data_IF_652571862751
#
_entry.id   IF_652571862751
#
_cell.length_a   1.000
_cell.length_b   1.000
_cell.length_c   1.000
_cell.angle_alpha   90.00
_cell.angle_beta   90.00
_cell.angle_gamma   90.00
#
_symmetry.space_group_name_H-M   'P 1'
#
loop_
_entity.id
_entity.type
_entity.pdbx_description
1 polymer ?
#
# COMPACT_ATOMS: atom_id res chain seq x y z
N UNK A 1 24.27 -1.17 -19.22
CA UNK A 1 23.77 -2.51 -19.14
C UNK A 1 21.85 -1.62 -19.27
N UNK A 2 21.40 -2.26 -20.75
CA UNK A 2 20.25 -2.00 -20.71
C UNK A 2 19.17 -2.65 -20.27
N UNK A 3 18.03 -2.02 -20.26
CA UNK A 3 16.96 -2.67 -20.17
C UNK A 3 15.86 -2.64 -21.09
N UNK A 4 14.97 -4.24 -20.89
CA UNK A 4 13.72 -4.01 -21.73
C UNK A 4 12.25 -3.18 -21.10
N UNK A 5 11.88 -2.33 -21.67
CA UNK A 5 10.42 -1.97 -21.04
C UNK A 5 9.62 -2.47 -21.57
N UNK A 6 8.11 -3.34 -20.88
CA UNK A 6 7.24 -3.89 -21.35
C UNK A 6 6.21 -3.12 -20.98
N UNK A 7 5.06 -2.52 -21.55
CA UNK A 7 3.97 -1.62 -21.37
C UNK A 7 2.71 -2.67 -21.77
N UNK A 8 2.14 -3.56 -20.47
CA UNK A 8 1.17 -4.59 -21.11
C UNK A 8 -0.32 -3.50 -20.65
N UNK A 9 -0.91 -3.63 -21.61
CA UNK A 9 -2.37 -2.94 -21.89
C UNK A 9 -3.56 -3.17 -21.39
N UNK A 10 -3.49 -4.49 -20.49
CA UNK A 10 -4.45 -5.00 -20.11
C UNK A 10 -4.13 -5.51 -18.48
N UNK A 11 -4.99 -5.48 -17.39
CA UNK A 11 -4.40 -6.33 -16.54
C UNK A 11 -4.22 -7.94 -16.39
N UNK A 12 -4.78 -8.60 -17.30
CA UNK A 12 -4.58 -9.80 -17.77
C UNK A 12 -3.39 -10.12 -18.37
N UNK A 13 -2.50 -8.99 -19.24
CA UNK A 13 -1.37 -9.16 -19.91
C UNK A 13 -0.71 -8.59 -18.82
N UNK A 14 -0.52 -8.09 -17.98
CA UNK A 14 0.16 -8.22 -17.05
C UNK A 14 0.63 -8.85 -15.84
N UNK A 15 -0.45 -9.59 -15.52
CA UNK A 15 -0.22 -10.50 -14.37
C UNK A 15 0.57 -11.98 -15.55
N UNK A 16 0.06 -12.10 -16.52
CA UNK A 16 0.70 -13.11 -17.40
C UNK A 16 2.24 -13.41 -17.46
N UNK A 17 2.23 -11.90 -18.14
CA UNK A 17 3.95 -11.56 -17.94
C UNK A 17 4.48 -11.55 -16.77
N UNK A 18 3.80 -10.73 -15.66
CA UNK A 18 4.57 -11.30 -14.35
C UNK A 18 4.84 -12.59 -13.79
N UNK A 19 3.81 -13.52 -14.39
CA UNK A 19 3.94 -14.81 -13.80
C UNK A 19 4.67 -15.50 -14.72
N UNK A 20 4.71 -15.02 -15.99
CA UNK A 20 6.06 -15.95 -16.85
C UNK A 20 7.28 -15.32 -16.26
N UNK A 21 7.72 -14.11 -16.03
CA UNK A 21 8.74 -13.70 -15.30
C UNK A 21 9.13 -14.27 -14.22
N UNK A 22 8.07 -14.51 -13.27
CA UNK A 22 8.54 -15.25 -12.00
C UNK A 22 8.91 -16.90 -12.45
N UNK A 23 8.01 -17.83 -12.84
CA UNK A 23 8.33 -18.43 -13.87
C UNK A 23 10.27 -19.03 -14.05
N UNK A 24 10.24 -18.09 -15.25
CA UNK A 24 12.03 -18.18 -15.61
C UNK A 24 12.59 -17.26 -15.42
N UNK A 25 12.56 -17.01 -13.20
CA UNK A 25 13.51 -16.67 -12.54
C UNK A 25 13.67 -15.60 -13.26
N UNK A 26 13.22 -14.47 -13.98
CA UNK A 26 14.33 -13.32 -14.89
C UNK A 26 14.07 -11.98 -13.75
N UNK A 27 15.22 -11.51 -13.67
CA UNK A 27 15.61 -10.17 -13.23
C UNK A 27 13.89 -9.34 -13.51
N UNK A 28 13.25 -8.78 -12.62
CA UNK A 28 12.19 -8.09 -13.15
C UNK A 28 11.61 -7.20 -11.99
N UNK A 29 10.84 -6.12 -12.28
CA UNK A 29 10.41 -5.18 -11.20
C UNK A 29 9.05 -4.91 -12.39
N UNK A 30 8.16 -4.53 -11.83
CA UNK A 30 7.19 -4.11 -12.30
C UNK A 30 6.09 -3.04 -11.24
N UNK A 31 5.33 -2.41 -11.45
CA UNK A 31 4.08 -1.67 -10.70
C UNK A 31 2.61 -2.11 -10.93
N UNK A 32 1.83 -2.04 -9.33
CA UNK A 32 0.80 -2.08 -9.65
C UNK A 32 -0.32 -0.96 -10.70
N UNK A 33 -0.87 -1.77 -11.34
CA UNK A 33 -1.34 -1.24 -12.61
C UNK A 33 -2.56 -0.13 -12.13
N UNK A 34 -2.84 1.12 -12.66
CA UNK A 34 -3.46 1.88 -12.04
C UNK A 34 -5.10 1.75 -11.78
N UNK A 35 -5.88 0.84 -12.62
CA UNK A 35 -6.99 0.67 -12.52
C UNK A 35 -7.30 -0.81 -11.78
N UNK A 36 -6.06 -1.35 -10.48
CA UNK A 36 -6.21 -2.37 -9.79
C UNK A 36 -5.54 -1.91 -7.94
N UNK A 37 -5.41 -0.22 -8.44
CA UNK A 37 -4.74 0.38 -7.17
C UNK A 37 -6.69 1.04 -6.18
N UNK A 38 -6.21 0.44 -5.41
CA UNK A 38 -7.23 0.58 -4.02
C UNK A 38 -7.43 1.82 -4.11
N UNK A 39 -8.55 2.07 -4.18
CA UNK A 39 -9.10 3.64 -3.82
C UNK A 39 -9.22 3.66 -1.98
N UNK A 40 -8.30 4.73 -1.59
CA UNK A 40 -8.44 4.74 0.00
C UNK A 40 -9.12 6.16 0.32
N UNK A 41 -9.60 6.20 1.53
CA UNK A 41 -9.95 7.28 2.10
C UNK A 41 -9.75 7.38 3.88
N UNK A 42 -9.47 8.66 4.56
CA UNK A 42 -9.27 8.43 5.56
C UNK A 42 -10.44 9.24 6.22
N UNK A 43 -11.43 8.83 6.97
CA UNK A 43 -12.80 9.58 8.01
C UNK A 43 -12.39 10.35 9.36
N UNK A 44 -11.81 11.28 9.65
CA UNK A 44 -11.64 11.67 10.80
C UNK A 44 -13.03 12.52 11.60
N UNK A 45 -12.64 12.54 12.70
CA UNK A 45 -14.03 13.03 14.01
C UNK A 45 -15.02 12.18 13.99
N UNK A 46 -14.91 11.10 13.58
CA UNK A 46 -15.81 10.38 14.52
C UNK A 46 -15.44 9.87 15.57
N UNK A 47 -16.11 9.34 16.69
CA UNK A 47 -16.25 8.90 18.13
C UNK A 47 -14.68 7.63 17.40
N UNK A 48 -14.26 7.36 18.83
CA UNK A 48 -13.06 6.06 18.67
C UNK A 48 -13.86 4.69 19.04
N UNK A 49 -14.90 4.30 18.97
CA UNK A 49 -16.47 3.86 19.42
C UNK A 49 -17.51 3.48 18.46
N UNK A 50 -17.53 4.24 17.04
CA UNK A 50 -18.02 4.47 16.24
C UNK A 50 -18.15 3.20 15.43
N UNK A 51 -19.53 2.49 15.13
CA UNK A 51 -19.81 1.21 14.63
C UNK A 51 -19.27 1.61 12.86
N UNK A 52 -18.51 0.62 12.62
CA UNK A 52 -18.35 0.36 11.10
C UNK A 52 -18.85 -0.19 9.97
N UNK A 53 -20.06 -0.58 10.34
CA UNK A 53 -21.06 -0.84 9.94
C UNK A 53 -22.00 0.16 9.79
N UNK A 54 -22.50 1.00 10.65
CA UNK A 54 -22.85 2.36 10.54
C UNK A 54 -21.61 3.28 9.32
N UNK A 55 -20.83 3.69 9.26
CA UNK A 55 -19.72 4.05 8.36
C UNK A 55 -20.32 3.87 7.19
N UNK A 56 -20.46 2.10 6.99
CA UNK A 56 -20.25 1.86 5.52
C UNK A 56 -21.91 2.20 5.28
N UNK A 57 -23.06 1.67 5.58
CA UNK A 57 -24.58 2.11 5.37
C UNK A 57 -24.56 3.53 4.57
N UNK A 58 -23.78 4.49 5.85
CA UNK A 58 -23.79 5.98 5.09
C UNK A 58 -23.26 6.21 3.96
N UNK A 59 -22.01 5.59 4.02
CA UNK A 59 -20.88 5.54 2.73
C UNK A 59 -21.94 5.14 1.83
N UNK A 60 -22.29 3.99 1.27
CA UNK A 60 -23.42 3.46 -0.05
C UNK A 60 -24.80 4.28 0.14
N UNK A 61 -25.25 4.97 1.26
CA UNK A 61 -26.19 6.20 0.84
C UNK A 61 -25.81 7.14 0.26
N UNK A 62 -24.41 7.65 0.74
CA UNK A 62 -23.99 8.56 -0.47
C UNK A 62 -23.51 8.30 -1.94
N UNK A 63 -23.86 6.60 -2.29
CA UNK A 63 -23.38 6.22 -3.42
C UNK A 63 -21.67 5.73 -3.45
N UNK A 64 -21.14 5.51 -2.85
CA UNK A 64 -19.81 4.95 -2.79
C UNK A 64 -19.72 3.56 -1.46
N UNK A 65 -18.97 2.63 -2.58
CA UNK A 65 -19.30 1.25 -2.43
C UNK A 65 -17.80 0.81 -1.38
N UNK A 66 -17.80 0.78 -0.06
CA UNK A 66 -16.71 0.26 0.78
C UNK A 66 -16.42 -1.21 0.89
N UNK A 67 -15.21 -1.62 0.69
CA UNK A 67 -14.83 -2.97 0.80
C UNK A 67 -14.49 -3.27 1.46
N UNK A 68 -13.20 -2.19 2.99
CA UNK A 68 -13.10 -2.62 4.21
C UNK A 68 -13.15 -1.16 5.10
N UNK A 69 -13.65 -1.12 5.71
CA UNK A 69 -13.34 -0.13 6.97
C UNK A 69 -12.81 -0.95 8.13
N UNK A 70 -11.44 -0.13 9.21
CA UNK A 70 -11.02 -0.10 10.27
C UNK A 70 -10.75 1.15 10.87
N UNK A 71 -10.41 0.77 11.99
CA UNK A 71 -9.91 2.52 12.95
C UNK A 71 -8.50 2.29 12.94
N UNK A 72 -8.27 3.76 13.04
CA UNK A 72 -6.78 3.61 13.15
C UNK A 72 -6.18 3.54 14.17
N UNK A 73 -5.43 3.16 14.39
CA UNK A 73 -4.86 2.95 16.07
C UNK A 73 -3.42 3.47 16.04
N UNK A 74 -3.24 4.07 16.95
CA UNK A 74 -1.62 4.76 17.63
C UNK A 74 -0.61 3.71 17.57
N UNK A 75 0.39 3.93 16.68
CA UNK A 75 1.77 2.69 16.61
C UNK A 75 1.90 2.48 18.11
N UNK A 76 2.20 3.84 18.92
CA UNK A 76 3.24 3.52 20.50
C UNK A 76 2.07 3.15 21.44
N UNK A 77 0.73 3.25 22.01
CA UNK A 77 -0.06 3.30 22.29
C UNK A 77 -0.60 1.85 22.88
N UNK A 78 -1.33 1.84 20.86
CA UNK A 78 -2.05 0.76 20.52
C UNK A 78 -3.61 0.55 20.60
N UNK A 79 -4.00 2.56 21.01
CA UNK A 79 -4.94 2.89 21.19
C UNK A 79 -5.79 3.14 19.93
N UNK A 80 -7.07 3.36 19.81
CA UNK A 80 -8.31 3.84 19.02
C UNK A 80 -7.58 5.03 18.87
N UNK A 81 -7.77 5.42 17.21
CA UNK A 81 -7.97 7.26 17.04
C UNK A 81 -8.96 7.36 16.65
N UNK A 82 -9.80 8.87 17.02
CA UNK A 82 -10.89 9.05 15.92
C UNK A 82 -10.81 9.42 14.32
N UNK A 83 -10.08 8.34 13.72
CA UNK A 83 -9.67 8.33 12.51
C UNK A 83 -10.12 6.92 11.37
N UNK A 84 -10.88 6.63 10.59
CA UNK A 84 -11.27 5.64 10.23
C UNK A 84 -10.52 5.32 8.90
N UNK A 85 -10.11 4.36 8.47
CA UNK A 85 -9.76 3.76 7.36
C UNK A 85 -10.58 3.18 6.21
N UNK A 86 -10.69 3.89 5.44
CA UNK A 86 -11.54 3.36 4.46
C UNK A 86 -11.46 2.60 2.58
N UNK A 87 -11.33 1.60 2.32
CA UNK A 87 -10.86 1.14 0.80
C UNK A 87 -12.37 0.71 0.31
N UNK A 88 -12.09 1.48 -0.85
CA UNK A 88 -13.63 1.90 -1.94
C UNK A 88 -13.01 0.44 -2.58
N UNK A 89 -14.07 0.20 -3.63
CA UNK A 89 -14.15 -0.65 -4.70
C UNK A 89 -13.06 0.68 -6.19
N UNK A 90 -12.77 0.35 -7.06
CA UNK A 90 -12.41 0.64 -7.86
C UNK A 90 -13.56 0.90 -9.27
N UNK A 91 -13.83 2.28 -9.04
CA UNK A 91 -14.95 2.52 -9.85
C UNK A 91 -15.16 4.31 -10.29
N UNK A 92 -15.92 4.54 -10.84
CA UNK A 92 -15.55 6.40 -11.41
C UNK A 92 -16.61 6.69 -10.56
N UNK A 93 -17.37 6.43 -9.98
CA UNK A 93 -17.92 6.87 -8.38
C UNK A 93 -17.51 7.39 -7.19
N UNK A 94 -16.42 6.23 -7.19
CA UNK A 94 -15.26 6.63 -5.73
C UNK A 94 -14.03 7.54 -6.17
N UNK A 95 -13.95 7.45 -7.57
CA UNK A 95 -12.85 8.42 -7.86
C UNK A 95 -13.32 9.89 -7.82
N UNK A 96 -14.80 10.26 -7.58
CA UNK A 96 -15.39 11.46 -7.31
C UNK A 96 -14.56 12.11 -5.84
N UNK A 97 -14.53 13.41 -5.81
CA UNK A 97 -14.18 14.08 -4.72
C UNK A 97 -15.24 13.88 -3.44
N UNK A 98 -14.49 13.29 -2.10
CA UNK A 98 -15.18 13.09 -0.61
C UNK A 98 -16.14 14.62 -0.49
N UNK A 99 -17.20 14.60 -1.25
CA UNK A 99 -18.22 15.56 -0.96
C UNK A 99 -18.69 15.65 0.72
N UNK A 100 -18.79 14.67 1.26
CA UNK A 100 -19.33 14.18 3.14
C UNK A 100 -18.56 15.14 3.97
N UNK A 101 -19.80 16.12 4.54
CA UNK A 101 -19.63 16.46 5.68
C UNK A 101 -20.32 16.23 6.64
N UNK A 102 -21.46 15.11 6.82
CA UNK A 102 -21.51 14.58 7.91
C UNK A 102 -22.00 13.04 7.88
N UNK A 103 -21.85 12.34 8.92
CA UNK A 103 -22.18 10.74 8.87
C UNK A 103 -22.72 10.97 10.11
N UNK A 104 -24.29 10.69 9.73
CA UNK A 104 -24.90 10.45 10.78
C UNK A 104 -25.45 12.57 11.62
N UNK A 105 -24.90 12.31 12.78
CA UNK A 105 -25.18 14.02 13.64
C UNK A 105 -24.32 14.03 13.55
N UNK A 106 -22.70 13.60 13.31
CA UNK A 106 -21.46 13.93 13.10
C UNK A 106 -21.00 14.64 11.89
N UNK A 107 -20.49 15.89 12.31
CA UNK A 107 -19.26 16.92 11.44
C UNK A 107 -18.13 15.79 11.03
N UNK A 108 -17.73 14.96 10.08
CA UNK A 108 -16.91 14.81 9.34
C UNK A 108 -15.80 15.20 8.57
N UNK A 109 -14.48 15.05 8.19
CA UNK A 109 -13.64 15.25 7.33
C UNK A 109 -13.23 13.56 6.34
N UNK A 110 -14.05 13.47 5.46
CA UNK A 110 -13.08 13.24 4.75
C UNK A 110 -12.07 13.17 3.36
N UNK A 111 -10.90 12.19 3.24
CA UNK A 111 -10.13 13.04 2.53
C UNK A 111 -9.17 11.51 2.13
N UNK A 112 -8.67 11.67 0.78
CA UNK A 112 -8.10 10.46 -0.08
C UNK A 112 -6.48 10.44 1.20
N UNK A 113 -6.16 8.75 1.15
CA UNK A 113 -5.26 8.68 1.89
C UNK A 113 -4.46 8.81 0.64
N UNK A 114 -3.24 10.12 1.62
CA UNK A 114 -1.89 10.52 0.38
C UNK A 114 -1.17 9.93 0.03
N UNK A 115 -0.70 8.85 -0.80
CA UNK A 115 0.43 8.38 -1.01
C UNK A 115 1.66 9.22 -0.23
N UNK A 116 2.57 8.55 0.20
CA UNK A 116 3.77 9.34 0.92
C UNK A 116 4.70 9.53 -0.54
N UNK A 117 5.03 10.78 -0.62
CA UNK A 117 6.11 11.37 -1.72
C UNK A 117 7.33 10.64 -2.33
N UNK A 118 7.93 9.80 -1.06
CA UNK A 118 8.99 9.05 -1.14
C UNK A 118 9.51 8.14 -1.73
N UNK A 119 10.67 8.19 -2.50
CA UNK A 119 11.05 7.47 -3.48
C UNK A 119 11.25 6.06 -3.13
N UNK A 120 10.29 5.20 -3.32
CA UNK A 120 10.03 3.70 -2.52
C UNK A 120 11.09 2.76 -2.45
N UNK A 121 11.70 2.55 -1.26
CA UNK A 121 12.40 1.59 -1.73
C UNK A 121 12.11 -0.15 -1.19
N UNK A 122 12.98 -0.90 -1.97
CA UNK A 122 12.42 -2.46 -1.81
C UNK A 122 12.84 -2.31 -1.24
N UNK A 123 12.06 -3.30 -0.18
CA UNK A 123 12.49 -4.16 1.18
C UNK A 123 12.66 -5.69 0.80
N UNK A 124 12.77 -6.23 0.08
CA UNK A 124 13.68 -7.23 -0.76
C UNK A 124 14.96 -7.23 -1.60
N UNK A 125 14.89 -6.16 -2.26
CA UNK A 125 16.20 -6.15 -3.38
C UNK A 125 17.36 -4.60 -2.80
N UNK A 126 16.72 -4.05 -2.32
CA UNK A 126 17.01 -2.79 -1.63
C UNK A 126 17.11 -1.88 -2.19
N UNK A 127 16.86 -1.90 -3.81
CA UNK A 127 16.75 -0.50 -4.58
C UNK A 127 15.43 0.33 -4.54
N UNK A 128 16.09 1.44 -5.40
CA UNK A 128 15.00 2.61 -5.49
C UNK A 128 14.46 2.51 -6.32
N UNK A 129 12.88 3.07 -6.22
CA UNK A 129 11.99 3.28 -7.14
C UNK A 129 11.21 1.86 -7.38
N UNK A 130 11.04 1.22 -6.47
CA UNK A 130 10.34 0.00 -6.61
C UNK A 130 9.78 -0.56 -5.38
N UNK A 131 8.64 -1.28 -5.20
CA UNK A 131 8.12 -2.32 -4.32
C UNK A 131 8.66 -3.80 -4.20
N UNK A 132 8.79 -4.47 -2.98
CA UNK A 132 9.00 -5.50 -3.05
C UNK A 132 7.84 -6.66 -3.42
N UNK A 133 6.66 -6.45 -3.39
CA UNK A 133 5.49 -7.44 -4.34
C UNK A 133 5.81 -7.48 -5.49
N UNK A 134 6.03 -6.69 -6.18
CA UNK A 134 6.18 -6.66 -7.47
C UNK A 134 8.00 -6.81 -8.47
N UNK A 135 8.98 -7.20 -7.32
CA UNK A 135 9.96 -7.17 -7.55
C UNK A 135 10.24 -8.79 -7.30
N UNK A 136 11.26 -9.09 -8.42
CA UNK A 136 11.63 -10.25 -8.45
C UNK A 136 13.40 -10.37 -8.56
N UNK A 137 14.04 -9.37 -8.07
CA UNK A 137 15.16 -8.66 -8.17
C UNK A 137 16.00 -9.59 -7.15
N UNK A 138 17.39 -9.87 -7.50
CA UNK A 138 18.05 -10.80 -5.90
C UNK A 138 17.86 -10.27 -4.36
N UNK A 139 17.70 -10.51 -3.48
CA UNK A 139 17.44 -10.24 -2.30
C UNK A 139 19.15 -9.40 -1.79
N UNK A 140 18.66 -8.13 -1.03
CA UNK A 140 19.80 -7.65 -0.31
C UNK A 140 19.14 -7.53 1.20
N UNK A 141 19.99 -7.91 2.29
CA UNK A 141 19.69 -8.33 3.56
C UNK A 141 19.99 -6.54 3.93
N UNK A 142 18.67 -5.99 4.69
CA UNK A 142 18.79 -4.59 5.55
C UNK A 142 19.51 -4.74 6.71
N UNK A 143 20.25 -6.02 7.30
CA UNK A 143 21.06 -6.06 8.38
C UNK A 143 22.64 -6.07 7.83
N UNK A 144 23.15 -6.47 6.68
CA UNK A 144 24.28 -6.40 6.56
C UNK A 144 24.69 -6.84 4.94
N UNK A 145 24.17 -6.25 4.21
CA UNK A 145 23.78 -6.62 3.01
C UNK A 145 23.70 -7.37 1.92
N UNK A 146 23.89 -8.78 3.03
CA UNK A 146 24.18 -9.89 1.69
C UNK A 146 23.12 -10.51 0.80
N UNK A 147 23.77 -11.17 0.01
CA UNK A 147 22.65 -11.75 -0.93
C UNK A 147 21.53 -12.82 -0.66
N UNK A 148 21.18 -12.63 0.71
CA UNK A 148 19.44 -13.23 0.91
C UNK A 148 18.48 -12.41 2.02
N UNK A 149 17.07 -12.55 2.09
CA UNK A 149 16.43 -12.34 2.49
C UNK A 149 17.02 -11.75 4.01
N UNK A 150 16.16 -10.81 4.45
CA UNK A 150 16.44 -10.27 5.59
C UNK A 150 16.26 -11.06 7.17
N UNK A 151 14.83 -11.81 6.20
CA UNK A 151 14.40 -13.04 7.44
C UNK A 151 15.23 -14.29 8.14
N UNK A 152 16.34 -14.39 7.07
CA UNK A 152 17.38 -15.70 8.08
C UNK A 152 17.83 -15.35 8.37
N UNK A 153 18.16 -13.77 9.02
CA UNK A 153 19.38 -13.33 9.88
C UNK A 153 18.96 -12.48 10.92
N UNK A 154 19.54 -13.43 12.19
CA UNK A 154 19.18 -11.90 13.43
C UNK A 154 19.90 -10.47 13.11
N UNK A 155 19.41 -9.66 13.95
CA UNK A 155 20.14 -8.22 13.48
C UNK A 155 21.00 -8.51 15.25
N UNK A 156 22.19 -8.58 14.33
CA UNK A 156 23.00 -8.43 15.92
C UNK A 156 23.08 -7.10 16.66
N UNK A 157 23.26 -7.34 18.08
CA UNK A 157 23.61 -6.23 18.81
C UNK A 157 25.15 -5.37 18.90
N UNK A 158 25.95 -5.92 18.39
CA UNK A 158 27.22 -5.75 18.54
C UNK A 158 27.89 -4.57 17.16
N UNK A 159 27.06 -4.80 15.99
CA UNK A 159 27.24 -4.09 14.51
C UNK A 159 26.11 -3.06 13.90
N UNK A 160 26.08 -2.09 13.74
CA UNK A 160 25.29 -1.52 13.20
C UNK A 160 24.58 -2.01 11.96
N UNK A 161 23.37 -1.79 11.27
CA UNK A 161 22.94 -2.33 10.15
C UNK A 161 23.99 -1.69 8.98
N UNK A 162 24.45 -2.67 7.83
CA UNK A 162 25.20 -2.40 6.64
C UNK A 162 24.06 -2.15 5.46
N UNK A 163 24.08 -0.77 4.98
CA UNK A 163 23.40 -0.23 4.09
C UNK A 163 23.78 -0.61 2.52
N UNK A 164 23.11 -1.57 2.07
CA UNK A 164 23.12 -1.88 0.66
C UNK A 164 23.82 -0.97 -0.25
N UNK A 165 23.14 0.53 -0.35
CA UNK A 165 23.16 1.25 -1.46
C UNK A 165 24.63 2.16 -1.21
N UNK A 166 24.87 2.81 0.27
CA UNK A 166 25.89 3.41 1.09
C UNK A 166 27.43 2.73 0.86
N UNK A 167 27.60 1.39 0.78
CA UNK A 167 28.86 1.06 1.45
C UNK A 167 28.70 1.10 3.02
#
# INVERSE_FOLDING_TARGET
>A
MGYFVFSPKTFLEHRKLQSYLETKKMRSHTFEMADNKQLKAVIRRLPTDYDQKEIASELKGFGFEPSHISILRNRKTNTNMPQFSVVLIHNEENKQNFFIKNIDFFRVVVEPLKDYSMYPQCYSSQEFYNHSHFCNRAPKCLKCSGSHLTAYRKKSTKFPAKCANCG
#
